data_IF_498588143089
#
_entry.id   IF_498588143089
#
_cell.length_a   1.000
_cell.length_b   1.000
_cell.length_c   1.000
_cell.angle_alpha   90.00
_cell.angle_beta   90.00
_cell.angle_gamma   90.00
#
_symmetry.space_group_name_H-M   'P 1'
#
loop_
_entity.id
_entity.type
_entity.pdbx_description
1 polymer ?
#
# COMPACT_ATOMS: atom_id res chain seq x y z
N UNK A 1 10.76 1.80 -19.68
CA UNK A 1 10.51 0.28 -19.57
C UNK A 1 9.18 -0.27 -18.94
N UNK A 2 8.43 -1.27 -19.81
CA UNK A 2 7.00 -1.54 -19.14
C UNK A 2 7.75 -2.49 -18.29
N UNK A 3 7.37 -2.82 -16.69
CA UNK A 3 7.31 -3.93 -16.25
C UNK A 3 6.27 -4.76 -16.69
N UNK A 4 6.56 -5.88 -16.68
CA UNK A 4 6.03 -7.67 -16.94
C UNK A 4 5.51 -7.40 -15.58
N UNK A 5 4.10 -8.31 -15.74
CA UNK A 5 3.30 -8.55 -14.42
C UNK A 5 3.99 -9.33 -13.43
N UNK A 6 4.50 -9.18 -12.34
CA UNK A 6 5.09 -9.19 -10.92
C UNK A 6 6.66 -9.19 -10.74
N UNK A 7 7.37 -8.39 -12.12
CA UNK A 7 8.78 -8.59 -12.31
C UNK A 7 9.31 -8.05 -11.28
N UNK A 8 8.54 -6.59 -11.06
CA UNK A 8 9.43 -5.20 -10.07
C UNK A 8 8.57 -4.98 -9.20
N UNK A 9 7.64 -4.85 -9.58
CA UNK A 9 5.93 -3.99 -8.67
C UNK A 9 6.37 -2.36 -8.48
N UNK A 10 7.23 -1.95 -9.02
CA UNK A 10 7.73 -0.39 -9.15
C UNK A 10 6.39 0.26 -9.77
N UNK A 11 6.01 1.16 -9.14
CA UNK A 11 4.51 2.25 -9.56
C UNK A 11 5.35 3.60 -10.27
N UNK A 12 4.67 3.18 -11.54
CA UNK A 12 5.28 3.72 -12.72
C UNK A 12 4.44 4.86 -12.94
N UNK A 13 4.14 6.15 -12.84
CA UNK A 13 2.85 7.32 -13.83
C UNK A 13 2.39 6.60 -15.00
N UNK A 14 2.69 6.13 -15.85
CA UNK A 14 2.34 4.99 -16.77
C UNK A 14 0.87 4.34 -16.93
N UNK A 15 1.26 3.24 -15.95
CA UNK A 15 0.24 2.53 -14.95
C UNK A 15 -0.97 2.88 -14.58
N UNK A 16 -1.40 4.35 -14.04
CA UNK A 16 -3.08 5.44 -14.17
C UNK A 16 -3.44 4.43 -12.69
N UNK A 17 -2.31 3.63 -11.74
CA UNK A 17 -2.93 3.00 -10.89
C UNK A 17 -3.18 3.56 -9.22
N UNK A 18 -3.09 5.18 -9.23
CA UNK A 18 -3.07 5.67 -7.96
C UNK A 18 -3.92 5.15 -6.82
N UNK A 19 -4.69 4.99 -6.72
CA UNK A 19 -5.54 4.48 -5.90
C UNK A 19 -5.08 2.74 -5.53
N UNK A 20 -4.96 2.04 -6.20
CA UNK A 20 -4.87 0.64 -6.11
C UNK A 20 -2.96 0.68 -5.55
N UNK A 21 -2.44 0.97 -5.72
CA UNK A 21 -0.94 1.62 -5.44
C UNK A 21 -0.77 1.73 -4.19
N UNK A 22 -1.58 3.18 -3.28
CA UNK A 22 -1.86 3.40 -1.90
C UNK A 22 -2.73 2.33 -1.56
N UNK A 23 -3.48 1.70 -1.70
CA UNK A 23 -4.54 0.98 -0.70
C UNK A 23 -3.34 -0.29 -0.65
N UNK A 24 -2.13 -0.43 -1.80
CA UNK A 24 -1.67 -1.90 -1.36
C UNK A 24 -0.20 -1.59 -0.97
N UNK A 25 0.41 -0.32 -0.52
CA UNK A 25 1.33 -0.10 -0.21
C UNK A 25 2.30 -0.82 1.09
N UNK A 26 2.88 -1.58 1.19
CA UNK A 26 3.21 -2.24 2.14
C UNK A 26 3.80 -1.59 3.45
N UNK A 27 4.41 -0.37 3.68
CA UNK A 27 4.79 0.18 4.28
C UNK A 27 3.42 1.02 5.56
N UNK A 28 2.37 1.49 4.41
CA UNK A 28 1.13 2.11 5.13
C UNK A 28 0.41 1.22 6.34
N UNK A 29 0.39 1.72 7.58
CA UNK A 29 0.24 0.91 8.81
C UNK A 29 -1.55 1.68 9.10
N UNK A 30 -2.20 2.78 8.43
CA UNK A 30 -2.92 3.47 9.29
C UNK A 30 -3.86 4.29 7.97
N UNK A 31 -5.02 4.12 8.17
CA UNK A 31 -6.04 4.63 7.15
C UNK A 31 -7.31 5.56 7.77
N UNK A 32 -7.16 7.17 7.07
CA UNK A 32 -8.40 7.61 7.53
C UNK A 32 -9.23 8.25 6.30
N UNK A 33 -10.45 7.85 6.44
CA UNK A 33 -11.54 7.82 5.14
C UNK A 33 -12.69 8.80 5.89
N UNK A 34 -13.31 9.96 4.70
CA UNK A 34 -14.22 10.61 4.55
C UNK A 34 -15.22 10.68 3.78
N UNK A 35 -16.40 10.70 3.60
CA UNK A 35 -17.49 10.65 2.42
C UNK A 35 -18.33 12.01 2.81
N UNK A 36 -17.99 12.78 2.16
CA UNK A 36 -18.91 13.61 1.84
C UNK A 36 -19.25 14.10 0.43
N UNK A 37 -20.67 14.96 0.69
CA UNK A 37 -21.86 15.71 -0.62
C UNK A 37 -21.04 16.75 -0.97
N UNK A 38 -20.65 16.77 -2.43
CA UNK A 38 -20.00 17.99 -3.08
C UNK A 38 -21.07 18.66 -4.04
N UNK A 39 -22.27 19.07 -3.85
CA UNK A 39 -22.90 19.58 -4.79
C UNK A 39 -24.04 18.49 -5.09
N UNK A 40 -24.21 18.10 -6.72
CA UNK A 40 -24.80 17.01 -6.52
C UNK A 40 -24.29 15.17 -6.82
N UNK A 41 -22.59 15.53 -6.26
CA UNK A 41 -21.65 14.55 -5.88
C UNK A 41 -21.82 13.75 -4.72
N UNK A 42 -21.40 12.98 -4.50
CA UNK A 42 -20.85 11.98 -3.37
C UNK A 42 -19.10 11.93 -3.77
N UNK A 43 -18.40 12.22 -2.66
CA UNK A 43 -16.69 12.49 -2.88
C UNK A 43 -16.59 11.43 -1.16
N UNK A 44 -15.52 10.16 -1.55
CA UNK A 44 -15.02 9.52 -0.80
C UNK A 44 -13.73 9.74 -1.10
N UNK A 45 -12.86 9.95 0.20
CA UNK A 45 -11.68 10.34 0.45
C UNK A 45 -10.71 8.97 0.98
N UNK A 46 -9.72 8.98 0.83
CA UNK A 46 -8.70 8.01 2.09
C UNK A 46 -7.43 8.56 1.55
N UNK A 47 -7.11 8.97 3.52
CA UNK A 47 -5.53 9.01 3.66
C UNK A 47 -4.72 8.02 4.67
N UNK A 48 -3.74 7.76 3.82
CA UNK A 48 -2.77 6.69 3.89
C UNK A 48 -1.55 7.38 4.88
N UNK A 49 -1.03 6.74 6.18
CA UNK A 49 0.00 7.05 6.89
C UNK A 49 0.81 5.69 6.96
N UNK A 50 2.09 5.72 6.95
CA UNK A 50 2.88 7.06 6.80
C UNK A 50 3.01 7.30 5.40
N UNK A 51 3.39 8.81 4.58
CA UNK A 51 3.17 9.17 3.09
C UNK A 51 4.24 8.79 2.55
N UNK A 52 4.05 7.50 2.41
CA UNK A 52 5.18 6.84 2.09
C UNK A 52 4.97 6.60 0.58
N UNK A 53 4.28 6.13 -0.38
CA UNK A 53 3.88 6.17 -1.40
C UNK A 53 4.45 6.67 -2.43
N UNK A 54 5.30 6.32 -3.47
CA UNK A 54 6.21 7.55 -4.12
C UNK A 54 6.43 6.83 -5.61
N UNK A 55 6.24 7.39 -6.63
CA UNK A 55 6.44 6.81 -8.02
C UNK A 55 7.99 6.57 -8.19
N UNK A 56 8.54 5.40 -8.51
CA UNK A 56 9.80 4.86 -8.98
C UNK A 56 10.24 3.92 -8.41
N UNK A 57 8.84 3.65 -6.93
CA UNK A 57 9.48 2.71 -5.64
C UNK A 57 8.63 1.84 -5.69
N UNK A 58 8.76 0.49 -5.75
CA UNK A 58 8.15 -0.80 -5.45
C UNK A 58 7.03 -0.54 -4.49
N UNK A 59 5.49 -0.95 -4.60
CA UNK A 59 4.27 -0.75 -3.95
C UNK A 59 4.26 -1.78 -2.92
N UNK A 60 5.03 -3.22 -3.11
CA UNK A 60 5.44 -3.93 -1.91
C UNK A 60 6.91 -4.44 -2.34
N UNK A 61 7.93 -4.75 -1.23
CA UNK A 61 8.95 -5.86 -1.02
C UNK A 61 8.11 -7.10 -1.26
N UNK A 62 8.81 -7.50 -2.53
CA UNK A 62 8.78 -9.16 -2.96
C UNK A 62 9.37 -10.13 -2.52
N UNK A 63 9.30 -11.01 -1.83
CA UNK A 63 9.90 -12.44 -1.63
C UNK A 63 9.94 -13.48 -0.92
N UNK A 64 10.29 -14.64 -0.85
CA UNK A 64 10.09 -15.64 -0.18
C UNK A 64 8.82 -15.91 0.72
N UNK A 65 8.52 -16.25 1.60
CA UNK A 65 7.18 -16.58 2.50
C UNK A 65 6.66 -15.67 2.82
N UNK A 66 5.26 -16.02 2.83
CA UNK A 66 4.60 -14.33 3.69
C UNK A 66 5.14 -14.07 5.45
N UNK A 67 4.89 -12.62 5.43
CA UNK A 67 5.46 -12.43 6.94
C UNK A 67 6.86 -12.10 6.98
N UNK A 68 8.14 -12.67 6.08
CA UNK A 68 9.37 -12.82 6.44
C UNK A 68 10.08 -10.90 6.83
N UNK A 69 9.54 -10.48 6.43
CA UNK A 69 9.60 -9.12 6.90
C UNK A 69 9.19 -8.22 8.12
N UNK A 70 8.37 -9.31 8.70
CA UNK A 70 7.38 -8.37 9.48
C UNK A 70 8.53 -8.27 10.97
N UNK A 71 9.52 -9.16 11.24
CA UNK A 71 10.18 -9.38 12.67
C UNK A 71 11.38 -7.99 12.42
N UNK A 72 11.54 -8.23 11.20
CA UNK A 72 12.41 -7.07 11.22
C UNK A 72 11.27 -5.42 10.97
N UNK A 73 10.23 -5.33 11.05
CA UNK A 73 9.29 -4.22 11.45
C UNK A 73 9.16 -4.24 13.04
N UNK A 74 9.79 -5.11 14.17
CA UNK A 74 9.25 -5.46 15.17
C UNK A 74 7.61 -5.98 15.73
N UNK A 75 6.97 -5.77 14.33
CA UNK A 75 5.53 -6.64 14.26
C UNK A 75 5.53 -8.42 14.58
N UNK A 76 4.20 -8.82 14.55
CA UNK A 76 4.04 -10.20 14.31
C UNK A 76 3.10 -10.59 12.90
N UNK A 77 3.53 -11.25 12.12
CA UNK A 77 2.76 -12.05 11.74
C UNK A 77 1.46 -12.53 11.74
N UNK A 78 0.58 -11.84 11.23
CA UNK A 78 -1.04 -12.14 11.77
C UNK A 78 -1.25 -13.39 10.48
N UNK A 79 -2.64 -14.28 10.75
CA UNK A 79 -2.99 -15.58 10.40
C UNK A 79 -3.22 -15.26 8.71
N UNK A 80 -3.67 -13.57 8.34
CA UNK A 80 -3.89 -13.77 7.19
C UNK A 80 -2.91 -12.72 6.23
N UNK A 81 -1.26 -13.38 6.58
CA UNK A 81 -0.28 -12.86 6.29
C UNK A 81 -0.11 -11.49 6.28
N UNK A 82 -0.72 -10.89 7.15
CA UNK A 82 -0.35 -9.40 7.30
C UNK A 82 0.53 -9.15 8.28
N UNK A 83 1.65 -7.99 8.52
CA UNK A 83 2.48 -7.79 9.89
C UNK A 83 1.92 -6.64 10.48
N UNK A 84 1.65 -7.10 11.51
CA UNK A 84 0.95 -6.53 12.66
C UNK A 84 1.70 -5.93 14.06
N UNK A 85 1.65 -4.45 14.53
CA UNK A 85 3.04 -4.48 15.12
C UNK A 85 2.17 -4.96 16.64
N UNK A 86 3.21 -5.41 17.39
CA UNK A 86 2.98 -5.51 18.78
C UNK A 86 1.79 -4.39 19.27
N UNK A 87 0.83 -4.44 20.48
CA UNK A 87 0.59 -3.56 21.11
C UNK A 87 1.57 -3.06 22.42
#
# INVERSE_FOLDING_TARGET
MNQTTGSQNIWLPQQNIPNFAKMVWDSHTEIGCAIVKCGSNMKAVCHYSPAAARYGNPIYTMGGPYCNLCTRLSARCSQNGLCVKNP
#
